data_IF_876271793773
#
_entry.id   IF_876271793773
#
_cell.length_a   1.000
_cell.length_b   1.000
_cell.length_c   1.000
_cell.angle_alpha   90.00
_cell.angle_beta   90.00
_cell.angle_gamma   90.00
#
_symmetry.space_group_name_H-M   'P 1'
#
loop_
_entity.id
_entity.type
_entity.pdbx_description
1 polymer ?
#
# COMPACT_ATOMS: atom_id res chain seq x y z
N UNK A 1 -4.68 -0.32 2.06
CA UNK A 1 -3.99 0.53 0.82
C UNK A 1 -3.22 -0.28 0.10
N UNK A 2 -2.63 -0.05 -0.68
CA UNK A 2 -1.66 -1.05 -1.86
C UNK A 2 0.10 -1.03 -1.36
N UNK A 3 1.02 -0.56 -1.63
CA UNK A 3 1.94 -0.36 -1.62
C UNK A 3 2.32 0.83 -0.85
N UNK A 4 2.65 0.92 0.39
CA UNK A 4 3.11 1.83 1.31
C UNK A 4 4.49 1.68 1.83
N UNK A 5 5.13 2.82 1.07
CA UNK A 5 6.93 2.15 2.04
C UNK A 5 6.82 3.22 3.50
N UNK A 6 8.56 2.90 4.11
CA UNK A 6 8.73 4.08 4.84
C UNK A 6 7.85 3.71 6.05
N UNK A 7 7.22 2.08 6.53
CA UNK A 7 6.54 1.63 7.18
C UNK A 7 7.77 0.14 8.01
N UNK A 8 7.09 -0.41 8.94
CA UNK A 8 8.12 -1.37 9.49
C UNK A 8 7.01 -2.46 8.73
N UNK A 9 5.95 -2.49 7.73
CA UNK A 9 5.31 -3.54 7.42
C UNK A 9 6.12 -4.81 6.61
N UNK A 10 7.05 -4.49 5.93
CA UNK A 10 7.82 -5.37 4.72
C UNK A 10 8.82 -5.89 5.95
N UNK A 11 9.28 -5.37 6.81
CA UNK A 11 10.65 -5.93 8.24
C UNK A 11 9.82 -6.89 8.84
N UNK A 12 8.76 -6.58 9.22
CA UNK A 12 7.75 -7.70 9.60
C UNK A 12 7.82 -8.76 9.34
N UNK A 13 7.13 -8.74 7.92
CA UNK A 13 6.86 -9.79 6.91
C UNK A 13 7.72 -10.48 6.90
N UNK A 14 9.06 -10.11 6.32
CA UNK A 14 10.45 -10.89 6.23
C UNK A 14 11.38 -11.22 7.72
N UNK A 15 10.47 -11.35 8.61
CA UNK A 15 11.15 -11.85 9.68
C UNK A 15 12.85 -10.75 10.07
N UNK A 16 12.61 -9.57 9.60
CA UNK A 16 13.96 -8.73 10.10
C UNK A 16 14.62 -8.54 9.04
N UNK A 17 14.71 -9.29 7.83
CA UNK A 17 15.42 -9.27 6.50
C UNK A 17 15.12 -7.72 6.25
N UNK A 18 15.97 -6.80 6.13
CA UNK A 18 15.88 -5.55 5.64
C UNK A 18 16.38 -4.95 4.18
N UNK A 19 16.83 -6.48 3.59
CA UNK A 19 17.75 -6.71 2.36
C UNK A 19 16.37 -6.85 1.51
N UNK A 20 15.31 -7.99 1.85
CA UNK A 20 14.22 -8.16 1.25
C UNK A 20 13.13 -7.06 1.35
N UNK A 21 12.91 -6.58 2.67
CA UNK A 21 11.98 -5.54 2.73
C UNK A 21 12.11 -4.25 1.60
N UNK A 22 13.19 -3.80 2.21
CA UNK A 22 13.79 -2.32 0.66
C UNK A 22 13.67 -3.05 -0.60
N UNK A 23 14.18 -3.83 -1.12
CA UNK A 23 13.34 -4.38 -2.12
C UNK A 23 12.11 -4.54 -2.71
N UNK A 24 11.05 -4.76 -1.96
CA UNK A 24 9.69 -4.49 -2.04
C UNK A 24 9.72 -3.18 -2.45
N UNK A 25 9.98 -1.69 -2.36
CA UNK A 25 10.16 -0.64 -2.77
C UNK A 25 10.75 -0.03 -3.67
N UNK A 26 12.00 -0.78 -3.59
CA UNK A 26 13.04 -0.04 -4.94
C UNK A 26 12.61 0.28 -6.41
N UNK A 27 13.03 1.29 -6.82
CA UNK A 27 12.71 1.95 -8.09
C UNK A 27 11.66 2.25 -8.31
N UNK A 28 10.61 2.36 -6.98
CA UNK A 28 9.86 3.04 -7.10
C UNK A 28 9.16 3.77 -6.19
N UNK A 29 8.28 4.88 -6.78
CA UNK A 29 7.54 5.64 -5.60
C UNK A 29 6.42 4.92 -4.89
N UNK A 30 6.41 4.47 -3.40
CA UNK A 30 5.11 3.83 -2.49
C UNK A 30 4.47 5.10 -2.30
N UNK A 31 3.52 5.00 -1.79
CA UNK A 31 2.37 5.81 -0.73
C UNK A 31 3.07 5.40 0.59
N UNK A 32 3.37 6.90 1.59
CA UNK A 32 3.83 6.71 2.59
C UNK A 32 3.01 6.74 3.84
N UNK A 33 3.35 6.38 4.71
CA UNK A 33 2.33 6.32 6.00
C UNK A 33 1.94 7.36 6.25
N UNK A 34 2.41 8.87 5.94
CA UNK A 34 1.57 10.08 6.26
C UNK A 34 0.95 10.47 4.98
N UNK A 35 0.08 9.74 3.45
CA UNK A 35 -0.82 9.79 2.61
C UNK A 35 -1.60 8.89 3.33
N UNK A 36 -1.71 7.80 3.99
CA UNK A 36 -2.21 6.85 4.44
C UNK A 36 -3.00 7.35 5.41
N UNK A 37 -2.37 8.50 6.35
CA UNK A 37 -2.65 8.82 7.79
C UNK A 37 -3.79 10.16 7.54
N UNK A 38 -3.51 10.65 6.49
CA UNK A 38 -4.25 11.98 5.74
C UNK A 38 -5.41 11.87 5.53
N UNK A 39 -5.14 10.50 4.94
CA UNK A 39 -6.98 9.54 3.88
C UNK A 39 -7.48 9.34 5.59
N UNK A 40 -7.23 8.83 6.35
CA UNK A 40 -7.70 8.02 7.95
C UNK A 40 -8.48 9.95 8.53
N UNK A 41 -7.31 10.72 8.43
CA UNK A 41 -7.87 12.22 8.79
C UNK A 41 -9.38 12.80 8.20
N UNK A 42 -9.17 12.61 6.91
CA UNK A 42 -10.09 12.93 5.87
C UNK A 42 -11.25 12.46 5.98
N UNK A 43 -11.48 11.16 5.97
CA UNK A 43 -12.49 10.18 6.41
C UNK A 43 -12.95 10.60 7.34
N UNK A 44 -12.46 10.36 8.65
CA UNK A 44 -12.91 10.63 10.19
C UNK A 44 -13.15 12.25 10.22
N UNK A 45 -12.95 13.18 10.02
CA UNK A 45 -13.38 15.12 9.37
C UNK A 45 -14.76 15.00 8.58
N UNK A 46 -15.30 14.19 8.27
CA UNK A 46 -16.14 14.45 7.33
C UNK A 46 -17.68 14.59 8.42
N UNK A 47 -18.65 15.84 7.76
CA UNK A 47 -19.72 16.14 8.35
C UNK A 47 -20.35 14.53 9.26
N UNK A 48 -21.41 14.79 10.43
CA UNK A 48 -21.85 13.64 10.94
C UNK A 48 -22.99 13.06 10.15
N UNK A 49 -23.58 13.44 9.12
CA UNK A 49 -24.39 12.80 8.04
C UNK A 49 -23.55 12.15 7.08
N UNK A 50 -22.25 12.03 6.62
CA UNK A 50 -21.42 11.46 5.98
C UNK A 50 -21.20 10.04 6.23
N UNK A 51 -21.32 9.06 5.75
CA UNK A 51 -20.03 7.52 6.30
C UNK A 51 -19.67 7.04 4.95
N UNK A 52 -18.10 7.12 5.31
CA UNK A 52 -17.37 6.95 3.88
C UNK A 52 -17.13 5.19 4.51
N UNK A 53 -18.02 4.51 3.13
CA UNK A 53 -17.94 2.77 3.71
C UNK A 53 -16.26 1.92 2.82
N UNK A 54 -16.17 2.53 1.89
CA UNK A 54 -14.34 2.21 1.46
C UNK A 54 -13.68 3.01 1.26
N UNK A 55 -12.98 3.18 0.86
CA UNK A 55 -11.36 3.98 0.23
C UNK A 55 -10.51 2.56 0.35
N UNK A 56 -10.22 2.58 -1.26
CA UNK A 56 -8.86 2.08 -1.69
C UNK A 56 -8.04 2.86 -2.69
N UNK A 57 -6.46 3.18 -2.33
CA UNK A 57 -5.87 4.01 -2.35
C UNK A 57 -4.37 3.23 -2.86
N UNK A 58 -3.74 3.00 -3.72
CA UNK A 58 -2.83 3.19 -4.39
C UNK A 58 -1.67 4.29 -4.73
N UNK A 59 -0.46 3.56 -4.82
CA UNK A 59 0.68 5.10 -5.45
C UNK A 59 0.28 4.23 -7.06
N UNK A 60 0.29 5.72 -8.10
CA UNK A 60 0.45 5.55 -9.05
C UNK A 60 1.17 4.83 -10.35
N UNK A 61 2.15 4.40 -9.44
CA UNK A 61 2.84 3.28 -9.77
C UNK A 61 2.43 1.82 -9.71
N UNK A 62 1.46 1.61 -9.05
CA UNK A 62 1.05 0.17 -9.01
C UNK A 62 -0.75 0.03 -9.17
N UNK A 63 -1.00 -1.27 -10.39
CA UNK A 63 -2.37 -1.40 -10.72
C UNK A 63 -2.49 -2.55 -10.99
N UNK A 64 -3.49 -3.09 -11.28
CA UNK A 64 -3.74 -4.44 -11.89
C UNK A 64 -2.85 -5.11 -12.91
N UNK A 65 -2.31 -6.56 -12.03
CA UNK A 65 -1.72 -7.15 -13.41
C UNK A 65 -2.75 -8.23 -14.34
N UNK A 66 -2.48 -8.93 -15.54
CA UNK A 66 -3.10 -9.72 -16.66
C UNK A 66 -2.97 -11.03 -15.26
N UNK A 67 -4.28 -11.71 -15.34
CA UNK A 67 -4.06 -13.20 -14.91
C UNK A 67 -3.18 -14.28 -15.32
N UNK A 68 -2.59 -14.67 -14.53
CA UNK A 68 -1.56 -15.70 -14.23
C UNK A 68 -1.73 -16.89 -15.28
N UNK A 69 -0.70 -17.08 -16.37
CA UNK A 69 -0.96 -18.77 -17.17
C UNK A 69 -0.13 -19.73 -16.50
N UNK A 70 -0.45 -20.99 -15.75
CA UNK A 70 0.54 -21.77 -15.62
C UNK A 70 0.97 -22.73 -16.85
N UNK A 71 2.01 -22.34 -17.42
CA UNK A 71 2.33 -23.70 -18.30
C UNK A 71 3.27 -24.74 -17.99
N UNK A 72 3.13 -26.02 -18.14
CA UNK A 72 3.92 -27.14 -18.14
C UNK A 72 5.17 -27.15 -18.87
N UNK A 73 6.44 -26.88 -18.35
CA UNK A 73 7.40 -27.38 -18.80
C UNK A 73 8.33 -27.97 -18.75
#
# INVERSE_FOLDING_TARGET
>A
PGLVGGTEFSVVRFEGDQSKADNVYKGTTPLTAADVAESVFWAASQPEHVNINVIELMPVVQSFSALHIHRES
#
